data_IF_597377031081
#
_entry.id   IF_597377031081
#
_cell.length_a   1.000
_cell.length_b   1.000
_cell.length_c   1.000
_cell.angle_alpha   90.00
_cell.angle_beta   90.00
_cell.angle_gamma   90.00
#
_symmetry.space_group_name_H-M   'P 1'
#
loop_
_entity.id
_entity.type
_entity.pdbx_description
1 polymer ?
#
# COMPACT_ATOMS: atom_id res chain seq x y z
N UNK A 1 15.60 -5.69 7.96
CA UNK A 1 14.63 -4.88 7.49
C UNK A 1 14.00 -5.63 6.29
N UNK A 2 12.44 -5.85 5.96
CA UNK A 2 11.76 -6.71 5.46
C UNK A 2 12.56 -5.88 3.81
N UNK A 3 12.31 -4.96 3.38
CA UNK A 3 12.67 -3.90 2.51
C UNK A 3 14.44 -3.74 1.76
N UNK A 4 15.17 -4.41 2.55
CA UNK A 4 16.52 -4.30 2.23
C UNK A 4 16.85 -5.26 0.89
N UNK A 5 16.42 -6.30 0.89
CA UNK A 5 16.90 -7.74 0.49
C UNK A 5 16.02 -8.21 -1.04
N UNK A 6 15.20 -7.75 -0.82
CA UNK A 6 14.05 -7.95 -2.24
C UNK A 6 13.83 -6.97 -3.25
N UNK A 7 14.20 -5.62 -2.74
CA UNK A 7 13.85 -4.20 -3.51
C UNK A 7 14.91 -4.20 -4.87
N UNK A 8 15.92 -4.75 -4.34
CA UNK A 8 17.50 -4.35 -5.44
C UNK A 8 17.41 -5.41 -5.74
N UNK A 9 16.65 -6.66 -6.66
CA UNK A 9 16.48 -7.30 -7.49
C UNK A 9 14.83 -7.39 -7.86
N UNK A 10 14.06 -6.67 -7.80
CA UNK A 10 12.95 -6.70 -8.21
C UNK A 10 12.61 -5.34 -9.01
N UNK A 11 12.50 -4.96 -10.58
CA UNK A 11 11.74 -2.97 -10.73
C UNK A 11 10.77 -3.36 -10.15
N UNK A 12 10.30 -2.54 -9.22
CA UNK A 12 9.44 -2.04 -8.33
C UNK A 12 8.52 -1.24 -9.27
N UNK A 13 8.94 -0.63 -10.77
CA UNK A 13 8.16 -0.39 -11.59
C UNK A 13 7.58 -1.27 -12.63
N UNK A 14 8.44 -2.61 -12.53
CA UNK A 14 7.29 -3.53 -13.10
C UNK A 14 6.27 -4.12 -12.99
N UNK A 15 5.89 -3.94 -11.74
CA UNK A 15 5.32 -4.49 -10.45
C UNK A 15 4.22 -3.65 -9.37
N UNK A 16 3.84 -1.99 -10.22
CA UNK A 16 3.72 -1.16 -8.97
C UNK A 16 2.70 -1.96 -8.13
N UNK A 17 1.59 -2.53 -8.34
CA UNK A 17 0.10 -2.57 -7.56
C UNK A 17 0.85 -3.74 -6.63
N UNK A 18 1.89 -4.22 -6.92
CA UNK A 18 2.35 -5.49 -5.90
C UNK A 18 3.62 -4.70 -4.83
N UNK A 19 4.09 -3.74 -5.59
CA UNK A 19 5.52 -3.24 -4.72
C UNK A 19 4.47 -2.50 -3.62
N UNK A 20 3.59 -1.96 -4.10
CA UNK A 20 2.30 -0.43 -3.22
C UNK A 20 2.16 -1.51 -2.26
N UNK A 21 1.37 -2.29 -2.56
CA UNK A 21 0.64 -3.25 -1.43
C UNK A 21 1.65 -3.81 -0.29
N UNK A 22 2.63 -4.04 -0.73
CA UNK A 22 3.42 -4.84 0.07
C UNK A 22 4.08 -3.29 0.76
N UNK A 23 4.46 -2.66 0.43
CA UNK A 23 4.59 -1.21 1.18
C UNK A 23 3.69 -0.96 2.09
N UNK A 24 2.04 -1.23 1.90
CA UNK A 24 1.15 -0.73 2.35
C UNK A 24 0.44 -1.55 3.67
N UNK A 25 1.22 -3.24 3.57
CA UNK A 25 0.63 -4.46 4.60
C UNK A 25 2.12 -4.11 5.63
N UNK A 26 3.15 -4.29 5.44
CA UNK A 26 4.48 -4.48 6.44
C UNK A 26 5.50 -2.89 5.92
N UNK A 27 5.05 -1.83 5.64
CA UNK A 27 6.15 -0.31 5.16
C UNK A 27 5.28 0.40 6.48
N UNK A 28 4.91 0.34 6.98
CA UNK A 28 4.56 1.24 8.28
C UNK A 28 5.09 2.03 8.55
N UNK A 29 6.79 2.46 8.53
CA UNK A 29 7.48 3.11 8.67
C UNK A 29 8.08 4.06 8.09
N UNK A 30 8.43 5.20 8.96
CA UNK A 30 9.11 6.92 7.74
C UNK A 30 9.36 6.71 6.29
N UNK A 31 10.80 5.48 6.41
CA UNK A 31 11.12 5.10 5.39
C UNK A 31 10.56 4.21 4.45
N UNK A 32 9.98 2.99 4.51
CA UNK A 32 9.39 2.47 3.57
C UNK A 32 8.20 3.25 2.86
N UNK A 33 7.47 4.39 3.54
CA UNK A 33 6.05 5.39 3.42
C UNK A 33 7.26 6.50 2.46
N UNK A 34 7.79 6.88 2.98
CA UNK A 34 8.89 8.02 2.03
C UNK A 34 9.01 7.51 0.76
N UNK A 35 9.75 6.32 0.47
CA UNK A 35 9.94 5.48 -0.71
C UNK A 35 9.14 5.44 -1.45
N UNK A 36 7.83 4.95 -1.08
CA UNK A 36 6.75 4.47 -1.93
C UNK A 36 6.18 6.29 -2.67
N UNK A 37 6.23 7.00 -1.39
CA UNK A 37 5.60 7.96 -1.73
C UNK A 37 6.30 9.13 -3.14
N UNK A 38 7.54 8.62 -2.81
CA UNK A 38 8.80 9.05 -4.12
C UNK A 38 8.74 8.40 -5.54
N UNK A 39 8.52 7.34 -5.35
CA UNK A 39 8.43 6.08 -6.44
C UNK A 39 6.73 5.53 -7.16
N UNK A 40 5.85 6.33 -6.58
CA UNK A 40 4.57 5.94 -6.81
C UNK A 40 3.79 7.20 -6.90
N UNK A 41 2.89 7.47 -7.90
CA UNK A 41 2.04 8.75 -7.71
C UNK A 41 0.91 8.54 -7.03
N UNK A 42 0.25 9.60 -6.02
CA UNK A 42 -1.16 8.80 -4.96
C UNK A 42 -2.08 8.29 -5.99
N UNK A 43 -2.18 8.85 -6.88
CA UNK A 43 -3.27 7.52 -7.59
C UNK A 43 -3.13 6.33 -7.70
N UNK A 44 -1.93 6.09 -8.00
CA UNK A 44 -1.53 4.35 -8.14
C UNK A 44 -1.29 3.98 -6.65
N UNK A 45 -1.39 4.91 -5.38
CA UNK A 45 -1.33 4.21 -4.38
C UNK A 45 -3.12 3.82 -3.75
N UNK A 46 -3.11 5.23 -4.49
CA UNK A 46 -5.08 5.14 -3.77
C UNK A 46 -5.85 3.73 -5.02
N UNK A 47 -5.07 3.45 -6.13
CA UNK A 47 -6.08 2.44 -6.29
C UNK A 47 -5.57 1.24 -5.86
N UNK A 48 -4.33 0.64 -5.37
CA UNK A 48 -4.39 -0.67 -4.21
C UNK A 48 -4.94 0.20 -3.25
N UNK A 49 -5.46 0.63 -2.71
CA UNK A 49 -6.52 1.44 -1.67
C UNK A 49 -8.03 0.69 -1.67
N UNK A 50 -8.34 1.05 -2.82
CA UNK A 50 -9.67 1.07 -3.57
C UNK A 50 -10.12 -0.40 -4.21
N UNK A 51 -9.18 -1.20 -4.22
CA UNK A 51 -8.98 -2.26 -5.47
C UNK A 51 -8.95 -3.23 -4.37
N UNK A 52 -7.16 -3.73 -4.07
CA UNK A 52 -6.94 -4.35 -3.11
C UNK A 52 -7.23 -5.02 -1.89
N UNK A 53 -8.53 -6.18 -1.63
CA UNK A 53 -8.74 -7.19 -0.79
C UNK A 53 -7.75 -7.89 0.14
N UNK A 54 -6.56 -8.22 -0.08
CA UNK A 54 -5.53 -8.54 1.03
C UNK A 54 -4.85 -8.20 1.32
N UNK A 55 -5.11 -6.70 2.07
CA UNK A 55 -4.45 -5.52 3.43
C UNK A 55 -5.47 -6.31 4.31
N UNK A 56 -4.80 -6.21 5.23
CA UNK A 56 -5.20 -6.57 6.30
C UNK A 56 -5.97 -5.42 7.35
N UNK A 57 -6.79 -5.79 7.57
CA UNK A 57 -8.27 -3.67 8.65
C UNK A 57 -6.93 -3.02 9.01
N UNK A 58 -6.20 -3.00 9.95
CA UNK A 58 -5.30 -2.36 10.59
C UNK A 58 -4.48 -1.55 9.56
N UNK A 59 -4.04 -2.48 8.61
CA UNK A 59 -3.28 -1.45 7.51
C UNK A 59 -3.83 -1.11 6.78
N UNK A 60 -4.98 -1.11 6.09
CA UNK A 60 -5.85 -0.92 5.62
C UNK A 60 -6.76 0.82 6.21
N UNK A 61 -6.83 0.48 7.13
CA UNK A 61 -7.64 1.78 8.08
C UNK A 61 -6.17 2.74 8.20
N UNK A 62 -5.13 2.01 8.87
CA UNK A 62 -3.75 3.01 8.89
C UNK A 62 -4.02 3.97 7.27
N UNK A 63 -3.58 3.40 6.37
CA UNK A 63 -3.33 4.06 5.05
C UNK A 63 -4.41 4.69 4.58
N UNK A 64 -5.24 4.59 5.06
CA UNK A 64 -7.12 4.87 4.34
C UNK A 64 -6.77 6.48 5.37
N UNK A 65 -6.52 6.39 6.91
CA UNK A 65 -6.11 7.85 7.44
C UNK A 65 -5.26 8.79 6.85
N UNK A 66 -4.00 8.29 6.76
CA UNK A 66 -2.95 9.36 6.48
C UNK A 66 -3.42 9.06 4.54
N UNK A 67 -3.84 8.87 3.87
CA UNK A 67 -4.31 9.51 2.44
C UNK A 67 -5.61 10.51 2.58
N UNK A 68 -6.43 10.25 3.77
CA UNK A 68 -7.46 10.96 3.63
C UNK A 68 -8.53 10.10 2.62
N UNK A 69 -8.61 8.90 2.79
CA UNK A 69 -9.57 8.04 2.01
C UNK A 69 -10.93 7.82 2.93
N UNK A 70 -11.87 7.75 2.69
CA UNK A 70 -12.99 7.52 3.67
C UNK A 70 -13.06 5.85 3.31
N UNK A 71 -13.31 5.04 4.80
CA UNK A 71 -13.40 3.68 4.54
C UNK A 71 -14.29 3.19 3.89
N UNK A 72 -15.10 3.29 3.70
CA UNK A 72 -16.68 2.84 2.72
C UNK A 72 -15.95 2.94 1.12
N UNK A 73 -14.74 3.36 0.83
CA UNK A 73 -14.07 3.37 -0.79
C UNK A 73 -12.47 2.86 -0.51
N UNK A 74 -12.71 1.71 0.51
CA UNK A 74 -11.54 1.05 0.61
C UNK A 74 -11.37 -0.68 0.62
N UNK A 75 -11.06 -1.36 -0.06
CA UNK A 75 -11.34 -2.53 -0.73
C UNK A 75 -11.22 -3.81 0.23
N UNK A 76 -10.55 -3.57 1.22
CA UNK A 76 -9.85 -4.85 2.15
C UNK A 76 -10.86 -4.53 3.59
N UNK A 77 -11.75 -3.15 3.65
CA UNK A 77 -12.63 -3.15 4.85
C UNK A 77 -13.89 -3.13 4.18
N UNK A 78 -14.19 -3.38 3.01
CA UNK A 78 -15.77 -4.26 2.62
C UNK A 78 -15.58 -6.18 2.80
N UNK A 79 -16.12 -6.29 4.08
CA UNK A 79 -16.20 -7.92 4.23
C UNK A 79 -17.18 -8.70 3.03
N UNK A 80 -16.78 -9.62 2.47
CA UNK A 80 -17.54 -10.53 1.88
C UNK A 80 -19.13 -10.78 2.31
N UNK A 81 -20.18 -10.28 1.99
CA UNK A 81 -21.64 -10.56 2.29
C UNK A 81 -21.96 -11.80 1.91
#
# INVERSE_FOLDING_TARGET
MFWDANLDELDPTAYPFYAIERVLEYGGDEEAGGWMRRTFTDEQILDVLRTDRRLTPPSATFWAFIFGVRASDVAALHGEH
#
